data_IF_788724714155
#
_entry.id   IF_788724714155
#
_cell.length_a   1.000
_cell.length_b   1.000
_cell.length_c   1.000
_cell.angle_alpha   90.00
_cell.angle_beta   90.00
_cell.angle_gamma   90.00
#
_symmetry.space_group_name_H-M   'P 1'
#
loop_
_entity.id
_entity.type
_entity.pdbx_description
1 polymer ?
#
# COMPACT_ATOMS: atom_id res chain seq x y z
N UNK A 1 -20.28 -24.04 -36.59
CA UNK A 1 -19.22 -24.95 -35.43
C UNK A 1 -19.80 -25.45 -34.23
N UNK A 2 -20.22 -26.83 -34.10
CA UNK A 2 -21.23 -27.41 -32.74
C UNK A 2 -20.35 -27.17 -31.55
N UNK A 3 -21.39 -26.40 -31.03
CA UNK A 3 -21.08 -25.88 -29.18
C UNK A 3 -20.89 -27.29 -28.35
N UNK A 4 -21.62 -28.54 -28.68
CA UNK A 4 -22.58 -29.64 -28.04
C UNK A 4 -21.57 -30.68 -27.63
N UNK A 5 -19.74 -30.72 -28.34
CA UNK A 5 -19.30 -31.45 -28.90
C UNK A 5 -18.34 -32.31 -27.43
N UNK A 6 -18.72 -32.11 -26.30
CA UNK A 6 -17.79 -32.72 -25.76
C UNK A 6 -18.58 -33.61 -24.25
N UNK A 7 -19.81 -34.52 -24.35
CA UNK A 7 -19.95 -35.53 -23.33
C UNK A 7 -19.35 -36.87 -23.76
N UNK A 8 -18.97 -37.04 -22.75
CA UNK A 8 -17.79 -38.19 -22.64
C UNK A 8 -18.57 -39.18 -21.51
N UNK A 9 -18.49 -39.97 -21.71
CA UNK A 9 -19.09 -41.68 -21.01
C UNK A 9 -17.82 -42.07 -19.94
N UNK A 10 -17.43 -41.39 -19.23
CA UNK A 10 -15.99 -41.38 -18.19
C UNK A 10 -16.14 -42.36 -17.24
N UNK A 11 -15.20 -43.37 -17.12
CA UNK A 11 -14.95 -44.75 -16.26
C UNK A 11 -13.93 -44.42 -14.93
N UNK A 12 -15.01 -43.29 -14.29
CA UNK A 12 -14.03 -42.63 -12.98
C UNK A 12 -13.39 -44.29 -12.07
N UNK A 13 -14.22 -45.58 -11.76
CA UNK A 13 -14.09 -46.26 -11.13
C UNK A 13 -13.16 -47.58 -11.35
N UNK A 14 -13.05 -47.36 -12.76
CA UNK A 14 -12.06 -48.84 -13.58
C UNK A 14 -13.03 -50.16 -13.46
N UNK A 15 -14.37 -50.63 -13.01
CA UNK A 15 -14.64 -51.27 -12.77
C UNK A 15 -15.69 -51.26 -13.95
N UNK A 16 -15.87 -52.60 -14.82
CA UNK A 16 -16.54 -53.15 -15.96
C UNK A 16 -17.93 -52.63 -15.92
N UNK A 17 -18.61 -51.44 -16.19
CA UNK A 17 -20.23 -51.42 -16.63
C UNK A 17 -20.47 -49.91 -15.69
N UNK A 18 -19.54 -49.55 -14.74
CA UNK A 18 -19.70 -48.03 -14.42
C UNK A 18 -19.49 -46.96 -15.18
N UNK A 19 -19.83 -46.83 -15.88
CA UNK A 19 -19.63 -45.58 -16.55
C UNK A 19 -20.59 -44.06 -16.41
N UNK A 20 -20.05 -43.27 -16.12
CA UNK A 20 -20.32 -41.85 -15.48
C UNK A 20 -20.88 -40.99 -17.14
N UNK A 21 -22.15 -40.49 -17.44
CA UNK A 21 -21.59 -39.22 -18.58
C UNK A 21 -21.18 -37.76 -17.90
N UNK A 22 -20.35 -37.09 -18.68
CA UNK A 22 -19.56 -36.01 -18.17
C UNK A 22 -19.82 -35.29 -19.77
N UNK A 23 -20.46 -33.84 -19.15
CA UNK A 23 -20.21 -32.42 -20.14
C UNK A 23 -19.63 -31.96 -19.52
N UNK A 24 -18.19 -31.77 -20.34
CA UNK A 24 -17.39 -30.55 -20.44
C UNK A 24 -17.54 -29.47 -19.98
N UNK A 25 -18.69 -28.91 -20.70
CA UNK A 25 -19.17 -27.67 -20.63
C UNK A 25 -19.71 -26.98 -19.31
N UNK A 26 -20.65 -28.28 -18.73
CA UNK A 26 -21.50 -27.97 -17.62
C UNK A 26 -20.35 -27.92 -16.75
N UNK A 27 -19.05 -28.65 -16.67
CA UNK A 27 -18.10 -29.15 -15.66
C UNK A 27 -17.36 -27.51 -15.38
N UNK A 28 -17.28 -27.25 -16.84
CA UNK A 28 -16.19 -25.88 -16.65
C UNK A 28 -17.09 -24.81 -16.25
N UNK A 29 -18.72 -24.39 -15.97
CA UNK A 29 -19.39 -23.95 -15.83
C UNK A 29 -19.54 -23.83 -13.92
N UNK A 30 -19.47 -25.19 -13.61
CA UNK A 30 -19.63 -25.58 -12.50
C UNK A 30 -18.49 -24.84 -11.43
N UNK A 31 -17.13 -25.86 -12.20
CA UNK A 31 -16.09 -24.99 -11.73
C UNK A 31 -16.04 -23.38 -11.44
N UNK A 32 -16.12 -22.53 -12.64
CA UNK A 32 -16.14 -21.37 -12.56
C UNK A 32 -17.18 -20.62 -11.19
N UNK A 33 -18.59 -21.45 -10.83
CA UNK A 33 -19.49 -21.47 -10.19
C UNK A 33 -18.80 -21.53 -8.73
N UNK A 34 -17.73 -22.50 -8.39
CA UNK A 34 -17.41 -22.62 -7.54
C UNK A 34 -16.09 -21.96 -6.93
N UNK A 35 -15.55 -21.50 -7.77
CA UNK A 35 -14.55 -20.12 -7.93
C UNK A 35 -15.18 -18.93 -7.00
N UNK A 36 -16.48 -19.10 -7.62
CA UNK A 36 -17.24 -17.58 -7.07
C UNK A 36 -17.64 -17.70 -5.89
N UNK A 37 -18.36 -19.02 -5.33
CA UNK A 37 -18.68 -19.23 -4.40
C UNK A 37 -17.77 -18.99 -2.97
N UNK A 38 -16.76 -19.40 -3.11
CA UNK A 38 -15.72 -19.74 -2.43
C UNK A 38 -14.77 -18.27 -2.39
N UNK A 39 -14.94 -17.31 -3.45
CA UNK A 39 -14.42 -16.30 -3.38
C UNK A 39 -15.36 -15.25 -2.69
N UNK A 40 -16.59 -15.66 -2.73
CA UNK A 40 -17.52 -14.71 -1.97
C UNK A 40 -18.05 -15.29 -0.38
N UNK A 41 -17.53 -16.92 -0.40
CA UNK A 41 -16.91 -17.34 1.00
C UNK A 41 -18.38 -17.49 1.43
N UNK A 42 -19.27 -17.92 0.74
CA UNK A 42 -20.83 -18.75 0.65
C UNK A 42 -20.33 -20.45 1.25
N UNK A 43 -19.36 -20.90 1.20
CA UNK A 43 -18.83 -22.47 1.66
C UNK A 43 -18.63 -22.09 3.46
N UNK A 44 -19.04 -21.13 3.75
CA UNK A 44 -18.54 -20.73 5.79
C UNK A 44 -17.05 -20.36 5.84
N UNK A 45 -16.77 -20.14 4.95
CA UNK A 45 -14.97 -19.75 4.76
C UNK A 45 -14.93 -18.39 5.69
N UNK A 46 -15.91 -17.86 5.25
CA UNK A 46 -15.95 -16.27 6.63
C UNK A 46 -16.10 -16.74 7.75
N UNK A 47 -17.24 -17.68 8.27
CA UNK A 47 -17.68 -18.19 9.45
C UNK A 47 -16.28 -18.56 10.28
N UNK A 48 -15.70 -19.26 9.24
CA UNK A 48 -14.64 -20.11 9.67
C UNK A 48 -13.06 -18.81 10.18
N UNK A 49 -13.27 -17.98 9.29
CA UNK A 49 -12.18 -16.69 9.41
C UNK A 49 -12.67 -15.95 10.69
N UNK A 50 -13.79 -15.79 10.93
CA UNK A 50 -14.36 -15.60 12.37
C UNK A 50 -13.76 -15.64 13.52
N UNK A 51 -14.17 -17.19 13.51
CA UNK A 51 -14.03 -18.25 14.26
C UNK A 51 -12.15 -18.15 14.84
N UNK A 52 -11.63 -18.10 13.55
CA UNK A 52 -10.61 -17.95 13.86
C UNK A 52 -9.63 -16.71 14.41
N UNK A 53 -10.36 -15.39 13.60
CA UNK A 53 -10.18 -14.36 14.48
C UNK A 53 -10.22 -14.12 15.84
N UNK A 54 -11.69 -14.87 16.31
CA UNK A 54 -11.40 -14.60 17.83
C UNK A 54 -10.25 -15.58 18.51
N UNK A 55 -10.04 -16.69 18.12
CA UNK A 55 -8.76 -17.09 18.22
C UNK A 55 -7.10 -16.39 18.67
N UNK A 56 -7.22 -15.49 17.74
CA UNK A 56 -6.27 -14.25 17.68
C UNK A 56 -5.91 -13.66 19.31
N UNK A 57 -6.37 -13.53 19.72
CA UNK A 57 -7.39 -12.72 20.89
C UNK A 57 -6.37 -13.70 22.01
N UNK A 58 -6.90 -14.86 22.30
CA UNK A 58 -5.98 -16.27 22.77
C UNK A 58 -4.58 -16.30 22.65
N UNK A 59 -4.47 -16.13 21.75
CA UNK A 59 -3.22 -16.20 21.01
C UNK A 59 -2.55 -15.29 21.41
N UNK A 60 -2.59 -14.16 21.42
CA UNK A 60 -1.84 -13.03 21.62
C UNK A 60 -1.82 -13.09 23.13
N UNK A 61 -2.94 -12.86 23.95
CA UNK A 61 -2.40 -13.09 25.68
C UNK A 61 -1.50 -14.66 25.68
N UNK A 62 -1.63 -15.55 25.39
CA UNK A 62 -0.41 -17.14 25.36
C UNK A 62 0.92 -16.47 24.94
N UNK A 63 1.06 -15.58 24.01
CA UNK A 63 2.35 -14.67 23.52
C UNK A 63 2.91 -13.90 24.30
N UNK A 64 2.01 -13.18 25.48
CA UNK A 64 2.27 -12.22 26.35
C UNK A 64 2.59 -12.96 27.47
N UNK A 65 2.16 -14.04 28.20
CA UNK A 65 2.42 -14.90 28.60
C UNK A 65 3.70 -15.70 29.12
N UNK A 66 3.81 -16.20 28.02
CA UNK A 66 5.27 -16.80 27.43
C UNK A 66 6.70 -16.28 27.19
N UNK A 67 5.76 -14.82 26.80
CA UNK A 67 6.72 -14.03 26.66
C UNK A 67 7.39 -13.36 28.38
N UNK A 68 6.77 -13.22 29.27
CA UNK A 68 6.75 -12.99 30.88
C UNK A 68 7.49 -14.01 31.48
N UNK A 69 6.86 -15.47 31.39
CA UNK A 69 7.68 -16.79 32.06
C UNK A 69 8.95 -16.71 31.24
N UNK A 70 9.22 -16.75 30.15
CA UNK A 70 10.80 -16.62 29.20
C UNK A 70 11.60 -15.50 29.51
N UNK A 71 10.98 -14.73 30.26
CA UNK A 71 11.66 -12.89 30.31
C UNK A 71 12.22 -12.63 29.07
N UNK A 72 11.50 -13.16 28.15
CA UNK A 72 11.68 -12.24 26.63
C UNK A 72 11.16 -10.96 26.73
N UNK A 73 12.17 -10.06 26.63
CA UNK A 73 11.88 -8.65 26.68
C UNK A 73 10.70 -8.45 25.46
N UNK A 74 9.67 -7.88 25.47
CA UNK A 74 8.53 -7.80 24.90
C UNK A 74 9.17 -6.74 23.53
N UNK A 75 9.77 -6.93 22.76
CA UNK A 75 9.88 -6.36 21.39
C UNK A 75 8.36 -5.18 21.05
N UNK A 76 8.36 -3.92 21.52
CA UNK A 76 7.42 -3.19 21.19
C UNK A 76 7.25 -3.06 19.89
N UNK A 77 6.08 -2.94 18.97
CA UNK A 77 5.98 -2.71 17.85
C UNK A 77 5.77 -1.52 17.37
N UNK A 78 6.68 -0.54 18.31
CA UNK A 78 6.97 0.83 17.58
C UNK A 78 8.11 0.69 17.17
N UNK A 79 7.95 0.81 15.67
CA UNK A 79 9.37 1.22 14.82
C UNK A 79 9.52 2.58 15.35
N UNK A 80 10.34 2.83 16.13
CA UNK A 80 11.28 4.25 16.36
C UNK A 80 11.24 4.82 15.01
N UNK A 81 10.59 5.69 14.73
CA UNK A 81 11.04 6.13 13.27
C UNK A 81 12.63 6.66 13.00
N UNK A 82 12.79 6.14 12.19
CA UNK A 82 14.19 5.83 11.66
C UNK A 82 14.45 7.00 11.72
N UNK A 83 16.17 7.98 12.58
CA UNK A 83 17.04 8.56 12.69
C UNK A 83 17.42 9.35 10.94
N UNK A 84 16.77 9.98 10.48
CA UNK A 84 17.32 10.45 9.20
C UNK A 84 17.73 11.43 8.75
N UNK A 85 18.28 12.17 10.01
CA UNK A 85 18.86 13.31 9.75
C UNK A 85 19.97 13.66 9.07
N UNK A 86 21.10 12.39 9.54
CA UNK A 86 22.02 12.29 8.34
C UNK A 86 21.68 12.34 6.92
N UNK A 87 20.45 11.63 6.40
CA UNK A 87 20.57 11.61 5.12
C UNK A 87 19.66 12.80 4.39
N UNK A 88 19.13 13.37 5.04
CA UNK A 88 19.33 15.31 4.63
C UNK A 88 20.26 15.65 4.75
N UNK A 89 20.65 16.02 5.86
CA UNK A 89 22.41 16.58 4.96
C UNK A 89 23.53 15.85 4.33
N UNK A 90 23.56 14.81 4.12
CA UNK A 90 24.12 14.32 2.98
C UNK A 90 23.43 14.84 1.48
N UNK A 91 21.92 14.98 1.06
CA UNK A 91 21.37 15.36 0.22
C UNK A 91 21.99 16.67 0.07
N UNK A 92 21.60 18.13 1.53
CA UNK A 92 22.18 19.26 1.74
C UNK A 92 23.21 19.47 1.11
N UNK A 93 24.06 18.26 1.57
CA UNK A 93 25.61 18.71 1.02
C UNK A 93 26.20 18.48 -0.71
N UNK A 94 25.36 16.93 -1.03
CA UNK A 94 25.55 16.91 -2.41
C UNK A 94 24.52 17.99 -3.26
N UNK A 95 23.73 19.02 -2.80
CA UNK A 95 23.24 19.65 -3.57
C UNK A 95 24.11 21.08 -2.96
N UNK A 96 24.17 20.93 -2.39
CA UNK A 96 25.63 22.37 -2.13
C UNK A 96 26.77 22.17 -3.10
N UNK A 97 27.85 20.75 -3.10
CA UNK A 97 28.48 20.47 -3.88
C UNK A 97 28.55 20.89 -5.92
N UNK A 98 27.25 20.23 -5.87
CA UNK A 98 26.66 20.42 -7.39
C UNK A 98 26.11 21.60 -7.88
N UNK A 99 26.44 22.79 -7.01
CA UNK A 99 25.95 24.25 -7.40
C UNK A 99 24.64 24.46 -6.97
N UNK A 100 23.63 23.15 -6.99
CA UNK A 100 22.16 23.16 -7.34
C UNK A 100 21.17 24.51 -6.78
N UNK A 101 21.72 25.26 -5.39
CA UNK A 101 21.34 26.22 -5.10
C UNK A 101 21.33 27.53 -5.27
N UNK A 102 22.98 27.35 -6.04
CA UNK A 102 23.21 29.07 -7.16
C UNK A 102 22.38 28.76 -8.11
N UNK A 103 21.60 29.99 -8.65
CA UNK A 103 21.21 29.93 -9.80
C UNK A 103 22.01 30.51 -10.97
N UNK A 104 22.14 30.02 -12.04
CA UNK A 104 23.31 29.84 -13.01
C UNK A 104 22.19 30.00 -14.29
N UNK A 105 22.39 31.50 -14.57
CA UNK A 105 21.47 32.04 -16.01
C UNK A 105 22.15 30.94 -17.71
N UNK A 106 23.58 30.68 -17.23
CA UNK A 106 24.16 29.76 -18.73
C UNK A 106 24.29 28.33 -18.07
N UNK A 107 23.51 27.46 -17.66
CA UNK A 107 23.10 25.85 -17.43
C UNK A 107 22.60 25.82 -19.08
N UNK A 108 23.91 25.00 -19.61
CA UNK A 108 23.29 24.47 -20.95
C UNK A 108 22.43 23.35 -20.96
N UNK A 109 22.06 22.83 -19.72
CA UNK A 109 21.24 21.78 -19.79
C UNK A 109 20.11 21.82 -19.52
N UNK A 110 19.48 23.44 -19.09
CA UNK A 110 18.09 23.65 -19.23
C UNK A 110 17.60 25.31 -19.01
N UNK A 111 16.91 25.35 -20.38
CA UNK A 111 17.13 26.83 -20.69
C UNK A 111 15.43 27.32 -20.04
N UNK A 112 14.43 26.44 -19.44
CA UNK A 112 13.51 26.89 -18.88
C UNK A 112 13.59 26.92 -17.45
N UNK A 113 15.09 27.07 -16.50
CA UNK A 113 15.17 26.80 -15.02
C UNK A 113 14.60 28.31 -14.71
N UNK A 114 13.28 28.67 -14.05
CA UNK A 114 12.75 29.88 -13.18
C UNK A 114 14.27 29.81 -11.68
N UNK A 115 14.44 30.95 -11.30
CA UNK A 115 14.79 31.40 -10.44
C UNK A 115 14.01 31.19 -9.11
N UNK A 116 14.49 29.79 -8.11
CA UNK A 116 13.89 29.48 -7.49
C UNK A 116 14.41 30.44 -6.45
N UNK A 117 12.96 31.77 -6.18
CA UNK A 117 13.34 32.71 -5.27
C UNK A 117 13.21 32.21 -3.83
N UNK A 118 14.07 33.11 -3.25
CA UNK A 118 13.84 32.86 -1.35
C UNK A 118 13.09 33.63 -0.59
N UNK A 119 11.79 32.69 -0.58
CA UNK A 119 10.29 33.35 0.04
C UNK A 119 10.49 33.82 1.28
N UNK A 120 11.68 33.80 1.98
CA UNK A 120 12.29 34.51 3.23
C UNK A 120 12.33 35.84 2.89
N UNK A 121 13.81 36.03 2.35
CA UNK A 121 14.10 37.50 2.17
C UNK A 121 12.89 37.81 1.75
N UNK A 122 12.35 37.31 0.48
CA UNK A 122 11.18 38.33 -0.35
C UNK A 122 9.73 38.42 0.57
N UNK A 123 9.57 37.41 0.88
CA UNK A 123 8.52 37.72 2.50
C UNK A 123 8.91 38.70 3.12
N UNK A 124 10.09 38.80 3.70
CA UNK A 124 10.52 40.10 4.74
C UNK A 124 10.67 41.34 4.09
N UNK A 125 11.17 41.23 2.88
CA UNK A 125 10.92 42.41 1.77
C UNK A 125 9.59 43.27 1.55
N UNK A 126 8.77 41.95 1.88
CA UNK A 126 7.46 42.22 1.05
C UNK A 126 6.87 43.07 2.21
N UNK A 127 6.99 42.49 3.19
CA UNK A 127 6.05 42.59 4.40
C UNK A 127 7.05 44.31 4.71
N UNK A 128 8.08 44.18 5.33
CA UNK A 128 8.62 45.90 5.31
C UNK A 128 8.07 46.66 3.81
N UNK A 129 8.15 46.17 2.91
CA UNK A 129 7.48 47.20 1.95
C UNK A 129 5.65 47.37 1.70
N UNK A 130 5.25 46.96 2.85
CA UNK A 130 3.99 46.54 2.76
C UNK A 130 3.32 48.05 4.11
N UNK A 131 2.58 48.82 3.49
CA UNK A 131 1.97 49.40 4.71
C UNK A 131 1.13 49.14 5.32
N UNK A 132 1.49 49.44 6.66
CA UNK A 132 0.13 48.33 7.92
C UNK A 132 -1.05 48.52 7.53
N UNK A 133 -1.62 49.34 7.00
CA UNK A 133 -3.03 49.28 6.43
C UNK A 133 -3.47 48.10 5.39
N UNK A 134 -2.34 47.84 4.47
CA UNK A 134 -2.22 47.00 3.48
C UNK A 134 -2.46 45.47 4.14
N UNK A 135 -1.63 45.66 5.13
CA UNK A 135 -1.02 43.84 5.55
C UNK A 135 -2.01 44.10 6.80
N UNK A 136 -2.84 44.79 7.34
CA UNK A 136 -4.48 44.43 8.57
C UNK A 136 -5.10 44.24 7.55
N UNK A 137 -6.08 44.54 5.76
CA UNK A 137 -6.49 44.10 5.11
C UNK A 137 -6.88 42.58 4.60
N UNK A 138 -5.09 42.49 4.27
CA UNK A 138 -4.64 40.81 4.13
C UNK A 138 -4.59 39.93 4.89
N UNK A 139 -4.34 40.51 6.19
CA UNK A 139 -4.84 39.66 7.63
C UNK A 139 -6.24 39.09 8.12
N UNK A 140 -7.17 40.43 7.47
CA UNK A 140 -8.13 40.17 7.95
C UNK A 140 -9.09 39.29 6.60
N UNK A 141 -8.65 39.86 5.34
CA UNK A 141 -9.17 38.87 4.69
C UNK A 141 -8.68 37.45 4.10
N UNK A 142 -7.78 36.36 5.16
CA UNK A 142 -7.43 35.33 5.21
C UNK A 142 -8.16 35.01 6.24
#
# INVERSE_FOLDING_TARGET
SDIMCDNQLLNLSGLQGHSMPVDLNVEHIIGELKELLHAKGLEATWDRLGDVSLAIDYLNFIKRLVSVVMKLSHKNRSHSDVDTAHLVKKVADLAHEQGLQIFNPHHVENPQMNEVVNVLTTGMQKILSSTLATFNKRVMAM
#
